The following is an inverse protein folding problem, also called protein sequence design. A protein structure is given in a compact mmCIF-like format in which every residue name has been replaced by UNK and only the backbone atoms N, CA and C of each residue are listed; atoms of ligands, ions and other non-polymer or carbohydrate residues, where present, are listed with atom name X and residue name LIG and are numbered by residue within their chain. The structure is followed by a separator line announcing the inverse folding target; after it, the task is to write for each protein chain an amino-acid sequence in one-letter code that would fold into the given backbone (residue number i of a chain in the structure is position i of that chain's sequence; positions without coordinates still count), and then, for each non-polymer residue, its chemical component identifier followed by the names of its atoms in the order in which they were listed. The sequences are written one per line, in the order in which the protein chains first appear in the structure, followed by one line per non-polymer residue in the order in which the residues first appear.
data_IF_066407858869
#
_entry.id   IF_066407858869
#
_cell.length_a   1.000
_cell.length_b   1.000
_cell.length_c   1.000
_cell.angle_alpha   90.00
_cell.angle_beta   90.00
_cell.angle_gamma   90.00
#
_symmetry.space_group_name_H-M   'P 1'
#
loop_
_entity.id
_entity.type
_entity.pdbx_description
1 polymer ?
#
# COMPACT_ATOMS: atom_id res chain seq x y z
N UNK A 1 -3.31 57.22 15.63
CA UNK A 1 -3.87 55.42 16.07
C UNK A 1 -4.49 54.96 15.42
N UNK A 2 -3.92 54.31 14.17
CA UNK A 2 -4.74 53.30 13.78
C UNK A 2 -5.37 51.62 13.54
N UNK A 3 -6.44 51.52 13.81
CA UNK A 3 -6.94 50.16 13.83
C UNK A 3 -7.00 49.55 12.67
N UNK A 4 -6.47 48.21 13.49
CA UNK A 4 -6.38 47.35 12.15
C UNK A 4 -7.45 46.33 12.29
N UNK A 5 -8.19 45.94 10.92
CA UNK A 5 -8.78 45.13 10.96
C UNK A 5 -8.93 43.74 11.17
N UNK A 6 -9.33 43.11 12.59
CA UNK A 6 -9.70 41.91 12.11
C UNK A 6 -9.77 41.14 11.04
N UNK A 7 -8.98 39.89 10.73
CA UNK A 7 -9.48 38.86 9.52
C UNK A 7 -10.14 37.67 10.63
N UNK A 8 -10.88 37.87 10.16
CA UNK A 8 -12.04 36.65 9.92
C UNK A 8 -11.29 35.22 9.57
N UNK A 9 -10.68 34.77 10.25
CA UNK A 9 -10.27 33.29 9.43
C UNK A 9 -11.54 32.20 9.02
N UNK A 10 -12.30 32.51 8.38
CA UNK A 10 -13.11 31.47 7.94
C UNK A 10 -12.61 29.76 7.73
N UNK A 11 -12.96 29.46 8.42
CA UNK A 11 -12.34 27.44 8.33
C UNK A 11 -13.75 27.66 7.53
N UNK A 12 -13.29 27.27 6.03
CA UNK A 12 -13.51 26.55 4.98
C UNK A 12 -13.64 24.95 5.52
N UNK A 13 -14.64 24.18 6.16
CA UNK A 13 -14.93 23.10 5.99
C UNK A 13 -14.62 22.53 4.54
N UNK A 14 -13.64 22.19 4.15
CA UNK A 14 -13.31 21.02 2.98
C UNK A 14 -13.90 20.09 3.05
N UNK A 15 -15.32 19.61 2.84
CA UNK A 15 -16.05 18.45 2.58
C UNK A 15 -15.00 17.30 1.50
N UNK A 16 -14.06 16.61 2.14
CA UNK A 16 -13.50 15.51 1.55
C UNK A 16 -14.80 14.84 0.62
N UNK A 17 -14.88 15.41 -0.27
CA UNK A 17 -15.78 14.08 -1.56
C UNK A 17 -15.08 12.55 -1.26
N UNK A 18 -14.73 11.93 -0.21
CA UNK A 18 -14.47 10.90 -0.19
C UNK A 18 -15.41 10.31 -1.68
N UNK A 19 -14.16 9.49 -2.25
CA UNK A 19 -15.17 8.92 -3.34
C UNK A 19 -16.08 7.87 -2.59
N UNK A 20 -17.03 7.97 -2.60
CA UNK A 20 -17.91 7.41 -2.88
C UNK A 20 -17.70 6.09 -3.35
N UNK A 21 -16.91 5.25 -3.43
CA UNK A 21 -16.63 3.88 -4.03
C UNK A 21 -18.29 3.73 -4.66
N UNK A 22 -18.33 4.16 -5.99
CA UNK A 22 -19.89 4.31 -6.53
C UNK A 22 -20.75 2.38 -6.08
N UNK A 23 -21.26 3.33 -4.99
CA UNK A 23 -22.36 2.04 -4.42
C UNK A 23 -22.32 0.81 -4.83
N UNK A 24 -22.07 -0.27 -4.31
CA UNK A 24 -22.45 -1.04 -5.64
C UNK A 24 -24.08 -1.61 -5.78
N UNK A 25 -24.32 -1.62 -6.62
CA UNK A 25 -25.70 -1.93 -6.38
C UNK A 25 -26.43 -2.93 -5.75
N UNK A 26 -26.98 -2.90 -4.70
CA UNK A 26 -27.17 -4.02 -3.90
C UNK A 26 -26.42 -5.38 -4.40
N UNK A 27 -25.16 -4.93 -4.12
CA UNK A 27 -24.48 -6.33 -4.35
C UNK A 27 -23.33 -6.46 -3.79
N UNK A 28 -22.67 -7.82 -3.79
CA UNK A 28 -22.11 -8.51 -2.72
C UNK A 28 -20.62 -7.54 -2.59
N UNK A 29 -20.23 -7.26 -1.04
CA UNK A 29 -18.84 -7.01 -0.12
C UNK A 29 -17.79 -6.93 -1.35
N UNK A 30 -17.02 -6.07 -1.70
CA UNK A 30 -16.38 -5.77 -3.12
C UNK A 30 -15.18 -6.83 -2.16
N UNK A 31 -14.31 -7.55 -3.42
CA UNK A 31 -13.83 -8.85 -3.36
C UNK A 31 -12.37 -8.31 -4.10
N UNK A 32 -11.54 -8.90 -4.15
CA UNK A 32 -10.43 -9.21 -5.21
C UNK A 32 -11.30 -9.76 -6.62
N UNK A 33 -10.92 -9.49 -7.36
CA UNK A 33 -11.03 -10.50 -8.97
C UNK A 33 -9.69 -11.37 -9.25
N UNK A 34 -8.69 -11.05 -8.93
CA UNK A 34 -7.37 -12.19 -8.79
C UNK A 34 -7.31 -12.79 -7.94
N UNK A 35 -6.28 -13.69 -8.14
CA UNK A 35 -5.31 -14.75 -6.72
C UNK A 35 -4.62 -13.58 -6.32
N UNK A 36 -4.11 -14.29 -5.28
CA UNK A 36 -3.22 -13.37 -4.04
C UNK A 36 -1.77 -13.92 -4.52
N UNK A 37 -1.04 -13.14 -5.37
CA UNK A 37 0.26 -13.45 -6.26
C UNK A 37 0.76 -11.90 -5.61
N UNK A 38 1.49 -11.60 -4.53
CA UNK A 38 1.76 -10.20 -4.22
C UNK A 38 3.26 -10.23 -4.86
N UNK A 39 3.98 -9.31 -6.32
CA UNK A 39 4.55 -8.87 -5.90
C UNK A 39 6.00 -8.95 -4.97
N UNK A 40 7.21 -9.60 -5.49
CA UNK A 40 8.29 -9.58 -3.95
C UNK A 40 8.77 -8.87 -4.46
N UNK A 41 9.77 -8.08 -3.42
CA UNK A 41 11.53 -7.52 -3.85
C UNK A 41 12.49 -7.69 -3.01
N UNK A 42 13.41 -8.20 -3.10
CA UNK A 42 14.65 -7.73 -2.24
C UNK A 42 15.06 -6.87 -2.06
N UNK A 43 14.96 -6.09 -0.98
CA UNK A 43 15.37 -4.82 -0.35
C UNK A 43 16.69 -4.56 -0.10
N UNK A 44 18.02 -4.33 -0.77
CA UNK A 44 19.38 -4.56 -0.06
C UNK A 44 19.77 -3.32 1.10
N UNK A 45 20.18 -3.47 1.54
CA UNK A 45 20.88 -2.26 2.85
C UNK A 45 22.34 -1.77 2.21
N UNK A 46 22.20 -0.49 2.33
CA UNK A 46 22.98 0.13 1.87
C UNK A 46 24.27 0.44 3.29
N UNK A 47 24.99 0.87 3.24
CA UNK A 47 26.58 1.09 3.86
C UNK A 47 26.80 3.01 3.76
N UNK A 48 26.29 3.43 2.91
CA UNK A 48 26.41 5.31 2.01
C UNK A 48 25.32 5.16 1.66
N UNK A 49 24.32 6.03 2.20
CA UNK A 49 23.06 6.32 1.77
C UNK A 49 23.29 7.39 0.50
N UNK A 50 21.67 7.17 -0.42
CA UNK A 50 21.94 8.25 -1.30
C UNK A 50 22.05 9.94 -1.03
N UNK A 51 22.17 10.24 -1.46
CA UNK A 51 22.02 11.74 -1.66
C UNK A 51 20.80 12.12 -2.11
N UNK A 52 19.56 12.41 -1.43
CA UNK A 52 18.01 12.77 -1.52
C UNK A 52 18.11 13.97 -2.54
N UNK A 53 18.32 14.27 -4.10
CA UNK A 53 18.44 15.57 -4.95
C UNK A 53 17.29 15.04 -6.24
N UNK A 54 16.75 14.34 -6.40
CA UNK A 54 16.04 13.35 -7.06
C UNK A 54 16.61 12.24 -8.04
N UNK A 55 17.54 12.66 -8.13
CA UNK A 55 18.70 11.55 -9.36
C UNK A 55 18.75 10.04 -8.59
N UNK A 56 18.04 9.81 -9.72
CA UNK A 56 18.95 7.83 -9.21
C UNK A 56 19.71 7.60 -10.09
N UNK A 57 20.84 8.58 -9.85
CA UNK A 57 22.30 8.38 -10.53
C UNK A 57 23.26 7.85 -9.08
N UNK A 58 22.63 8.53 -8.31
CA UNK A 58 23.70 8.30 -7.30
C UNK A 58 24.19 6.80 -6.88
N UNK A 59 25.44 6.33 -7.24
CA UNK A 59 25.89 5.28 -6.46
C UNK A 59 24.87 3.86 -5.55
N UNK A 60 24.60 4.83 -4.64
CA UNK A 60 23.98 3.82 -3.08
C UNK A 60 22.64 3.14 -4.48
N UNK A 61 21.84 3.04 -5.10
CA UNK A 61 20.72 3.18 -5.82
C UNK A 61 21.66 1.85 -6.94
N UNK A 62 22.74 1.72 -7.30
CA UNK A 62 23.05 1.09 -8.37
C UNK A 62 23.45 -0.45 -8.02
N UNK A 63 23.26 -0.81 -6.85
CA UNK A 63 23.13 -2.48 -6.20
C UNK A 63 21.55 -3.06 -5.72
N UNK A 64 20.44 -2.01 -6.07
CA UNK A 64 18.99 -1.95 -6.11
C UNK A 64 18.46 -2.52 -7.11
N UNK A 65 18.20 -3.56 -7.47
CA UNK A 65 17.24 -3.79 -8.41
C UNK A 65 16.08 -3.26 -9.11
N UNK A 66 15.54 -2.76 -10.12
CA UNK A 66 14.51 -2.42 -10.18
C UNK A 66 13.53 -3.39 -10.32
N UNK A 67 12.03 -2.94 -9.96
CA UNK A 67 11.13 -4.13 -9.63
C UNK A 67 10.39 -3.73 -11.46
N UNK A 68 9.76 -4.48 -11.16
CA UNK A 68 8.73 -5.44 -12.41
C UNK A 68 8.01 -4.04 -12.49
N UNK A 69 7.66 -3.31 -14.36
CA UNK A 69 6.69 -2.18 -14.07
C UNK A 69 5.59 -1.65 -13.54
N UNK A 70 4.89 -1.16 -12.99
CA UNK A 70 3.70 -0.85 -12.99
C UNK A 70 2.32 -1.60 -13.82
N UNK A 71 1.53 -2.30 -13.37
CA UNK A 71 -0.18 -2.56 -14.44
C UNK A 71 -0.65 -1.91 -13.73
N UNK A 72 -1.96 -2.09 -14.27
CA UNK A 72 -3.59 -1.76 -13.82
C UNK A 72 -4.02 -1.79 -12.65
N UNK A 73 -4.57 -1.41 -11.73
CA UNK A 73 -4.60 -1.89 -10.14
C UNK A 73 -5.51 -3.50 -10.18
N UNK A 74 -6.45 -2.99 -11.27
CA UNK A 74 -7.31 -4.47 -11.55
C UNK A 74 -6.81 -5.85 -12.30
N UNK A 75 -5.04 -5.50 -12.68
CA UNK A 75 -4.74 -7.13 -12.88
C UNK A 75 -5.01 -7.19 -14.66
N UNK A 76 -4.55 -7.76 -14.84
CA UNK A 76 -5.01 -8.54 -16.18
C UNK A 76 -6.18 -8.38 -17.50
N UNK A 77 -7.17 -8.02 -16.23
CA UNK A 77 -8.42 -7.41 -16.84
C UNK A 77 -8.16 -6.37 -17.90
N UNK A 78 -7.50 -5.53 -17.69
CA UNK A 78 -7.03 -3.85 -18.33
C UNK A 78 -6.06 -4.32 -18.63
N UNK A 79 -5.65 -3.39 -20.33
CA UNK A 79 -4.68 -3.19 -20.75
C UNK A 79 -2.98 -2.78 -19.47
N UNK A 80 -2.35 -3.17 -20.45
CA UNK A 80 -1.19 -2.52 -19.56
C UNK A 80 -1.32 -0.86 -19.30
N UNK A 81 -0.14 -0.43 -18.35
CA UNK A 81 -0.14 1.32 -18.61
C UNK A 81 0.41 1.61 -19.73
N UNK A 82 0.49 2.81 -20.24
CA UNK A 82 0.30 3.51 -21.56
C UNK A 82 2.41 4.41 -21.20
N UNK A 83 2.20 4.48 -19.67
CA UNK A 83 3.86 5.03 -19.60
C UNK A 83 4.28 4.59 -18.90
N UNK A 84 5.65 3.74 -18.26
CA UNK A 84 6.58 3.16 -17.42
C UNK A 84 6.46 3.73 -16.35
N UNK A 85 6.21 2.65 -14.83
CA UNK A 85 6.56 3.52 -14.03
C UNK A 85 7.17 2.19 -13.67
N UNK A 86 8.61 2.84 -12.59
CA UNK A 86 8.74 1.69 -11.86
C UNK A 86 9.70 1.87 -11.01
N UNK A 87 9.99 1.20 -9.59
CA UNK A 87 10.67 1.38 -8.17
C UNK A 87 12.26 1.06 -8.03
N UNK A 88 12.88 1.35 -7.18
CA UNK A 88 13.99 0.62 -6.87
C UNK A 88 13.52 0.96 -4.84
N UNK A 89 14.23 0.17 -4.18
CA UNK A 89 13.97 0.31 -2.56
C UNK A 89 15.43 0.23 -2.23
N UNK A 90 16.39 0.38 -1.59
CA UNK A 90 17.73 0.13 -0.54
C UNK A 90 16.92 0.96 1.18
N UNK A 91 18.22 0.11 2.31
CA UNK A 91 17.58 0.64 3.30
C UNK A 91 19.05 1.22 4.06
N UNK A 92 19.01 1.84 5.16
CA UNK A 92 20.42 1.58 6.24
C UNK A 92 19.01 1.60 8.11
N UNK A 93 19.91 1.84 8.56
CA UNK A 93 19.92 1.96 10.24
C UNK A 93 18.74 3.15 10.43
N UNK A 94 18.76 4.39 9.76
CA UNK A 94 18.20 5.37 9.82
C UNK A 94 16.48 5.78 8.85
N UNK A 95 16.65 5.17 7.83
CA UNK A 95 16.03 4.99 6.60
C UNK A 95 15.32 4.31 5.93
N UNK A 96 13.81 3.94 5.41
CA UNK A 96 13.40 2.99 4.60
C UNK A 96 13.80 4.37 3.42
N UNK A 97 14.42 3.74 2.19
CA UNK A 97 14.79 4.56 0.85
C UNK A 97 13.92 3.96 -0.39
N UNK A 98 13.18 5.11 -0.81
CA UNK A 98 12.37 4.31 -2.58
C UNK A 98 12.96 5.40 -3.36
N UNK A 99 13.46 5.05 -4.40
CA UNK A 99 13.62 5.95 -6.18
C UNK A 99 12.44 5.44 -6.87
N UNK A 100 11.86 6.10 -7.15
CA UNK A 100 10.88 5.89 -8.75
C UNK A 100 11.11 6.47 -9.59
N UNK A 101 10.98 6.04 -10.95
CA UNK A 101 11.37 6.55 -12.38
C UNK A 101 9.81 6.32 -13.63
N UNK A 102 9.60 7.40 -13.64
CA UNK A 102 7.81 7.69 -14.18
C UNK A 102 7.99 8.52 -15.21
N UNK A 103 7.91 7.29 -16.79
CA UNK A 103 7.51 7.84 -17.86
C UNK A 103 6.62 9.09 -17.95
N UNK A 104 6.56 10.35 -18.17
CA UNK A 104 5.48 11.07 -18.61
C UNK A 104 5.96 12.17 -19.33
N UNK A 105 5.19 12.17 -20.70
CA UNK A 105 5.01 13.05 -22.13
C UNK A 105 4.38 14.32 -21.40
N UNK A 106 3.57 14.60 -20.49
CA UNK A 106 2.56 15.48 -20.01
C UNK A 106 2.98 16.06 -18.60
N UNK A 107 4.35 16.20 -18.33
CA UNK A 107 4.18 17.08 -16.80
C UNK A 107 3.14 18.43 -16.51
N UNK A 108 2.80 17.74 -15.50
CA UNK A 108 1.39 18.59 -15.05
C UNK A 108 1.54 18.11 -13.42
N UNK A 109 1.55 19.32 -12.40
CA UNK A 109 0.74 19.34 -11.14
C UNK A 109 0.60 20.72 -11.05
N UNK A 110 -0.48 20.89 -9.85
CA UNK A 110 -1.28 22.38 -9.50
C UNK A 110 -1.12 22.49 -8.41
N UNK A 111 -1.11 21.05 -6.98
CA UNK A 111 -1.41 21.56 -6.05
C UNK A 111 -0.09 21.95 -5.02
N UNK A 112 -0.05 22.94 -4.43
CA UNK A 112 1.08 23.36 -3.68
C UNK A 112 1.45 23.54 -2.18
N UNK A 113 -0.15 23.00 -1.25
CA UNK A 113 -0.31 23.32 -0.28
C UNK A 113 0.42 21.49 0.04
N UNK A 114 0.90 21.45 0.85
CA UNK A 114 0.90 20.11 1.93
C UNK A 114 -0.14 20.03 2.72
N UNK A 115 -0.42 18.53 2.25
CA UNK A 115 -1.50 17.97 2.97
C UNK A 115 -2.55 17.96 2.38
N UNK A 116 -3.23 18.63 0.98
CA UNK A 116 -3.99 18.58 -0.12
C UNK A 116 -4.18 17.58 -0.81
N UNK A 117 -5.38 16.92 -0.98
CA UNK A 117 -5.53 15.51 -1.60
C UNK A 117 -4.80 15.83 -2.78
N UNK A 118 -3.86 15.06 -2.84
CA UNK A 118 -2.95 15.16 -3.74
C UNK A 118 -2.97 14.53 -5.09
N UNK A 119 -3.80 13.47 -5.26
CA UNK A 119 -4.20 12.49 -6.97
C UNK A 119 -4.83 13.09 -7.23
N UNK A 120 -5.43 14.59 -7.33
CA UNK A 120 -6.20 15.59 -8.06
C UNK A 120 -5.03 16.15 -9.15
N UNK A 121 -3.92 15.86 -8.84
CA UNK A 121 -2.64 16.10 -9.97
C UNK A 121 -2.12 14.52 -10.21
N UNK A 122 -1.53 14.33 -11.73
CA UNK A 122 -0.34 13.18 -11.51
C UNK A 122 -0.18 13.15 -10.11
N UNK A 123 0.47 12.03 -9.71
CA UNK A 123 1.29 11.93 -8.71
C UNK A 123 2.24 9.83 -8.59
N UNK A 124 2.58 10.14 -7.44
CA UNK A 124 3.43 8.40 -7.07
C UNK A 124 2.80 8.75 -5.86
N UNK A 125 2.61 7.69 -5.25
CA UNK A 125 2.01 7.30 -4.04
C UNK A 125 2.83 5.82 -3.17
N UNK A 126 3.08 5.80 -2.19
CA UNK A 126 3.45 4.72 -1.34
C UNK A 126 3.00 4.04 -0.10
N UNK A 127 2.73 2.72 -0.08
CA UNK A 127 2.03 2.47 0.84
C UNK A 127 2.72 1.55 1.77
N UNK A 128 2.43 1.64 3.37
CA UNK A 128 3.70 0.57 3.79
C UNK A 128 2.75 -0.25 5.13
N UNK A 129 2.45 -1.30 5.41
CA UNK A 129 1.73 -2.21 6.25
C UNK A 129 3.33 -2.67 6.58
N UNK A 130 3.30 -2.80 8.25
CA UNK A 130 5.07 -3.14 8.61
C UNK A 130 4.70 -4.63 9.35
N UNK A 131 3.51 -4.95 9.74
CA UNK A 131 3.61 -6.36 10.49
C UNK A 131 2.64 -6.96 9.30
N UNK A 132 1.81 -6.42 8.52
CA UNK A 132 0.75 -6.96 7.31
C UNK A 132 -0.14 -7.47 8.26
N UNK A 133 -0.90 -6.65 8.93
CA UNK A 133 -2.09 -7.07 9.54
C UNK A 133 -3.30 -6.47 9.41
N UNK A 134 -3.05 -5.43 7.90
CA UNK A 134 -4.03 -4.93 7.18
C UNK A 134 -4.57 -3.23 8.21
N UNK A 135 -4.22 -3.50 9.23
CA UNK A 135 -4.10 -2.03 9.91
C UNK A 135 -2.94 -1.51 10.22
N UNK A 136 -3.64 -0.03 10.49
CA UNK A 136 -2.43 0.90 11.17
C UNK A 136 -1.06 0.96 10.49
N UNK A 137 -1.86 1.55 9.08
CA UNK A 137 -0.88 1.88 7.64
C UNK A 137 -0.74 2.45 6.90
N UNK A 138 0.36 3.12 6.42
CA UNK A 138 0.77 4.33 5.88
C UNK A 138 0.49 4.41 4.58
N UNK A 139 0.29 5.71 4.01
CA UNK A 139 0.01 6.41 2.82
C UNK A 139 1.04 7.61 2.57
N UNK A 140 1.84 8.03 1.78
CA UNK A 140 2.73 9.12 1.11
C UNK A 140 2.15 9.46 -0.24
N UNK A 141 1.76 10.55 -0.57
CA UNK A 141 1.61 10.88 -1.76
C UNK A 141 2.29 12.10 -2.48
N UNK A 142 2.79 12.25 -3.51
CA UNK A 142 3.75 12.83 -3.65
C UNK A 142 3.34 13.29 -5.60
N UNK A 143 3.26 14.74 -5.96
CA UNK A 143 3.56 14.99 -7.34
C UNK A 143 4.69 15.64 -7.70
N UNK A 144 4.25 16.54 -9.13
CA UNK A 144 5.59 16.44 -9.57
C UNK A 144 6.31 17.45 -9.39
N UNK A 145 5.41 18.53 -8.55
CA UNK A 145 6.30 19.74 -7.72
C UNK A 145 6.97 19.32 -6.79
N UNK A 146 6.86 18.33 -6.03
CA UNK A 146 7.39 17.80 -4.62
C UNK A 146 6.59 17.88 -3.33
N UNK A 147 5.02 18.38 -3.96
CA UNK A 147 4.09 18.67 -2.56
C UNK A 147 3.62 17.34 -2.20
N UNK A 148 3.64 17.02 -0.95
CA UNK A 148 3.38 16.15 -0.26
C UNK A 148 2.25 15.79 0.30
N UNK A 149 1.82 14.65 0.64
CA UNK A 149 0.55 14.18 1.51
C UNK A 149 0.88 13.35 2.42
N UNK A 150 0.80 13.51 3.41
CA UNK A 150 0.90 11.85 4.28
C UNK A 150 -0.24 11.78 5.52
N UNK A 151 -0.36 10.48 5.48
CA UNK A 151 -2.08 9.94 6.42
C UNK A 151 -1.63 8.44 6.99
N UNK A 152 -2.15 8.05 7.91
CA UNK A 152 -2.33 7.01 8.66
C UNK A 152 -4.01 6.32 8.39
N UNK A 153 -4.06 5.01 7.97
CA UNK A 153 -5.00 4.35 8.41
C UNK A 153 -5.23 3.25 9.44
N UNK A 154 -6.14 3.44 9.77
CA UNK A 154 -6.66 2.30 11.10
C UNK A 154 -6.71 1.05 10.72
N UNK A 155 -7.58 1.26 9.74
CA UNK A 155 -8.13 0.25 9.01
C UNK A 155 -8.60 0.63 7.96
N UNK A 156 -8.46 -0.52 6.89
CA UNK A 156 -9.16 -0.40 5.66
C UNK A 156 -10.29 0.44 5.51
N UNK A 157 -10.69 1.28 4.37
CA UNK A 157 -12.06 2.18 4.43
C UNK A 157 -13.63 1.10 4.30
N UNK A 158 -13.06 0.25 3.56
CA UNK A 158 -14.30 -1.06 3.11
C UNK A 158 -14.94 -1.47 5.07
N UNK A 159 -13.66 -1.32 5.45
CA UNK A 159 -14.09 -1.66 7.68
C UNK A 159 -14.53 -0.23 7.83
N UNK A 160 -15.39 0.68 7.64
CA UNK A 160 -15.39 1.92 8.19
C UNK A 160 -14.42 2.48 9.12
N UNK A 161 -12.91 2.96 9.08
CA UNK A 161 -12.71 4.29 10.04
C UNK A 161 -11.83 4.83 8.33
N UNK A 162 -12.08 6.80 8.94
CA UNK A 162 -11.84 7.22 8.01
C UNK A 162 -10.04 7.38 8.30
N UNK A 163 -9.26 8.20 7.19
CA UNK A 163 -7.67 8.56 7.49
C UNK A 163 -7.78 9.51 8.35
N UNK A 164 -6.99 8.98 9.25
CA UNK A 164 -5.90 10.25 10.06
C UNK A 164 -4.66 11.27 9.31
N UNK A 165 -5.62 12.43 8.46
CA UNK A 165 -4.98 13.14 7.74
C UNK A 165 -4.04 14.34 9.02
N UNK A 166 -3.83 13.89 10.15
CA UNK A 166 -2.70 14.62 11.10
C UNK A 166 -1.97 14.38 11.83
N UNK A 167 -1.88 13.10 10.95
CA UNK A 167 -0.26 12.06 11.11
C UNK A 167 0.59 12.95 10.29
N UNK A 168 1.64 12.81 10.67
CA UNK A 168 2.77 13.32 9.45
C UNK A 168 3.98 12.56 9.56
N UNK A 169 4.66 12.85 8.67
CA UNK A 169 6.23 11.50 8.57
C UNK A 169 7.37 12.56 8.86
N UNK A 170 7.20 12.64 10.08
CA UNK A 170 8.61 13.55 10.83
C UNK A 170 9.76 13.26 10.64
N UNK A 171 10.39 14.47 9.82
CA UNK A 171 11.62 14.08 9.10
C UNK A 171 11.68 13.13 7.91
N UNK A 172 11.14 13.35 7.14
CA UNK A 172 10.57 12.55 5.47
C UNK A 172 11.51 14.02 4.77
N UNK A 173 11.88 12.99 3.92
CA UNK A 173 13.32 13.32 3.13
C UNK A 173 12.37 13.52 1.25
N UNK A 174 12.36 14.43 0.44
CA UNK A 174 11.96 14.07 -0.58
C UNK A 174 12.56 14.78 -1.64
N UNK A 175 13.33 14.27 -2.73
CA UNK A 175 13.33 15.36 -4.10
C UNK A 175 12.66 14.75 -4.64
N UNK A 176 12.69 15.48 -5.97
CA UNK A 176 11.49 15.19 -7.00
C UNK A 176 12.76 15.70 -8.54
N UNK A 177 12.89 15.11 -9.60
CA UNK A 177 13.62 15.92 -10.89
C UNK A 177 12.68 15.45 -11.86
N UNK A 178 12.68 16.65 -12.99
CA UNK A 178 12.47 16.64 -13.85
C UNK A 178 12.92 16.30 -15.38
N UNK A 179 12.51 15.62 -15.71
CA UNK A 179 13.01 15.77 -17.71
C UNK A 179 11.78 16.35 -18.58
N UNK A 180 11.62 17.48 -18.25
CA UNK A 180 11.07 17.78 -19.04
C UNK A 180 10.78 19.33 -18.50
N UNK A 181 10.04 20.27 -19.11
CA UNK A 181 9.16 21.19 -18.61
C UNK A 181 7.44 21.56 -18.05
N UNK A 182 7.78 21.15 -16.63
CA UNK A 182 6.06 21.40 -15.80
C UNK A 182 5.11 22.31 -16.05
N UNK A 183 3.93 21.86 -16.31
CA UNK A 183 2.37 22.50 -16.86
C UNK A 183 2.90 23.74 -18.10
N UNK A 184 3.79 23.07 -19.14
CA UNK A 184 3.98 23.23 -20.30
C UNK A 184 3.35 22.53 -21.34
N UNK A 185 1.93 22.63 -21.58
CA UNK A 185 1.98 21.59 -23.00
C UNK A 185 2.05 21.56 -24.52
N UNK A 186 2.69 22.52 -24.52
CA UNK A 186 3.51 22.91 -25.86
C UNK A 186 4.78 22.10 -26.43
N UNK A 187 5.08 21.17 -25.33
CA UNK A 187 6.20 20.44 -25.74
C UNK A 187 5.66 18.80 -25.27
N UNK A 188 7.18 18.19 -25.29
CA UNK A 188 6.74 16.88 -25.06
C UNK A 188 7.79 16.48 -24.09
N UNK A 189 7.67 15.84 -22.99
CA UNK A 189 8.66 15.72 -21.93
C UNK A 189 9.00 14.14 -21.57
N UNK A 190 9.68 14.14 -21.40
CA UNK A 190 10.79 12.27 -20.94
C UNK A 190 9.88 11.61 -19.80
N UNK A 191 9.82 12.53 -18.62
CA UNK A 191 9.06 11.82 -17.20
C UNK A 191 10.04 12.94 -16.33
N UNK A 192 9.50 11.82 -14.94
CA UNK A 192 10.19 12.58 -13.43
C UNK A 192 10.59 11.65 -12.92
N UNK A 193 11.37 11.71 -11.84
CA UNK A 193 11.94 11.12 -10.65
C UNK A 193 12.07 11.48 -9.28
N UNK A 194 11.87 11.21 -8.53
CA UNK A 194 11.40 10.64 -7.41
C UNK A 194 12.35 10.07 -6.48
N UNK A 195 13.10 10.75 -5.40
CA UNK A 195 13.68 10.01 -4.49
C UNK A 195 12.83 10.34 -2.65
N UNK A 196 12.60 9.19 -1.93
CA UNK A 196 12.08 9.25 -0.84
C UNK A 196 13.20 9.04 0.25
N UNK A 197 13.31 9.14 1.49
CA UNK A 197 13.79 8.81 2.41
C UNK A 197 12.78 9.12 3.90
N UNK A 198 12.36 7.98 4.05
CA UNK A 198 11.27 7.73 5.08
C UNK A 198 12.24 6.97 6.28
N UNK A 199 12.09 7.90 7.57
CA UNK A 199 12.52 7.65 8.96
C UNK A 199 12.28 6.31 9.55
N UNK A 200 12.64 5.09 9.96
CA UNK A 200 12.38 4.50 10.77
C UNK A 200 11.78 4.80 12.23
N UNK A 201 11.91 5.58 13.24
CA UNK A 201 11.61 6.29 14.02
C UNK A 201 9.72 7.10 14.02
N UNK A 202 9.63 6.82 12.66
CA UNK A 202 8.34 7.33 12.44
C UNK A 202 7.40 5.92 11.81
N UNK A 203 8.09 5.33 11.39
CA UNK A 203 7.19 3.77 10.87
C UNK A 203 7.21 3.10 12.18
N UNK A 204 8.08 3.06 13.32
CA UNK A 204 8.29 2.69 14.52
C UNK A 204 6.66 2.54 15.32
N UNK A 205 6.14 3.87 15.04
CA UNK A 205 4.86 4.27 16.08
C UNK A 205 3.61 3.14 15.67
N UNK A 206 3.30 2.76 14.41
CA UNK A 206 2.50 1.87 14.59
C UNK A 206 3.08 0.44 13.70
N UNK A 207 4.38 0.40 13.76
CA UNK A 207 4.83 -1.21 13.02
C UNK A 207 4.64 -2.36 13.79
N UNK A 208 4.21 -2.49 15.12
CA UNK A 208 3.71 -3.54 15.72
C UNK A 208 4.88 -4.35 15.95
N UNK A 209 6.15 -3.99 15.07
CA UNK A 209 7.18 -4.92 15.33
C UNK A 209 8.99 -3.90 15.26
N UNK A 210 10.36 -4.68 14.74
CA UNK A 210 11.26 -4.19 14.46
C UNK A 210 11.02 -3.09 13.77
N UNK A 211 11.66 -1.75 13.48
CA UNK A 211 11.82 -0.64 12.60
C UNK A 211 12.82 0.44 13.05
N UNK A 212 14.28 0.35 12.57
CA UNK A 212 14.60 -0.85 11.20
C UNK A 212 13.90 -2.25 11.52
N UNK A 213 13.93 -2.75 10.02
CA UNK A 213 13.44 -4.28 9.71
C UNK A 213 15.01 -5.22 10.67
N UNK A 214 14.61 -6.97 10.79
CA UNK A 214 15.68 -7.14 11.15
C UNK A 214 16.14 -7.95 9.70
N UNK A 215 17.15 -8.05 9.21
CA UNK A 215 17.66 -9.16 7.93
C UNK A 215 16.68 -10.28 7.77
N UNK A 216 15.63 -10.52 6.76
CA UNK A 216 14.88 -11.38 6.23
C UNK A 216 13.53 -11.13 6.96
N UNK A 217 13.04 -10.16 8.01
CA UNK A 217 11.98 -9.33 7.48
C UNK A 217 11.07 -9.07 6.34
N UNK A 218 9.83 -8.96 6.44
CA UNK A 218 9.08 -8.70 4.85
C UNK A 218 7.97 -7.67 5.61
N UNK A 219 8.02 -7.25 5.31
CA UNK A 219 6.79 -5.89 5.04
C UNK A 219 5.90 -5.73 3.82
N UNK A 220 4.69 -5.67 4.14
CA UNK A 220 3.88 -5.01 3.06
C UNK A 220 3.89 -3.98 2.33
N UNK A 221 4.26 -3.81 1.52
CA UNK A 221 4.51 -2.42 0.56
C UNK A 221 3.79 -2.27 -0.58
N UNK A 222 3.53 -1.60 -0.96
CA UNK A 222 3.09 -0.89 -2.57
C UNK A 222 3.40 0.50 -3.07
N UNK A 223 2.56 0.75 -4.39
CA UNK A 223 3.45 1.85 -5.04
C UNK A 223 2.32 1.98 -5.98
N UNK A 224 1.46 3.04 -6.19
CA UNK A 224 0.51 3.90 -6.96
C UNK A 224 1.01 4.97 -7.94
N UNK A 225 0.28 4.75 -9.04
CA UNK A 225 0.72 6.33 -9.59
C UNK A 225 -0.64 6.33 -10.28
N UNK A 226 -1.33 7.85 -9.78
CA UNK A 226 -2.37 8.07 -10.09
C UNK A 226 -2.43 9.10 -11.58
N UNK A 227 -2.93 8.33 -12.45
CA UNK A 227 -2.77 8.94 -14.39
C UNK A 227 -4.01 9.71 -14.51
N UNK A 228 -3.92 11.06 -14.49
CA UNK A 228 -5.48 11.95 -15.57
C UNK A 228 -4.88 11.45 -16.96
N UNK A 229 -6.31 11.47 -17.97
CA UNK A 229 -6.36 12.16 -19.07
C UNK A 229 -6.28 13.35 -19.21
N UNK A 230 -5.25 13.60 -19.67
CA UNK A 230 -5.17 15.47 -20.13
C UNK A 230 -5.53 16.16 -21.33
N UNK A 231 -5.70 17.34 -21.85
CA UNK A 231 -6.00 17.37 -23.22
C UNK A 231 -5.51 19.26 -22.77
N UNK A 232 -5.21 19.96 -23.67
CA UNK A 232 -4.73 21.43 -23.87
C UNK A 232 -5.91 22.36 -23.85
N UNK A 233 -6.80 23.12 -23.07
CA UNK A 233 -7.43 24.12 -23.13
C UNK A 233 -7.05 25.59 -22.83
N UNK A 234 -7.00 26.70 -23.67
CA UNK A 234 -6.52 28.19 -23.44
C UNK A 234 -5.09 28.00 -23.33
N UNK A 235 -4.39 26.76 -23.73
CA UNK A 235 -2.94 26.74 -23.73
C UNK A 235 -2.28 26.71 -22.63
N UNK A 236 -3.25 25.55 -21.53
CA UNK A 236 -3.06 24.72 -20.26
C UNK A 236 -3.66 23.66 -20.20
N UNK A 237 -3.25 22.87 -19.52
CA UNK A 237 -3.42 21.29 -19.36
C UNK A 237 -4.75 21.49 -19.24
N UNK A 238 -6.03 20.92 -18.71
CA UNK A 238 -6.87 20.61 -18.30
C UNK A 238 -7.38 18.89 -18.91
N UNK A 239 -7.83 18.40 -17.90
CA UNK A 239 -8.53 16.94 -17.46
C UNK A 239 -9.28 16.80 -18.23
N UNK A 240 -9.33 16.19 -19.23
CA UNK A 240 -10.52 15.16 -19.93
C UNK A 240 -11.62 15.15 -19.06
N UNK A 241 -12.29 15.78 -20.11
CA UNK A 241 -14.03 15.21 -19.24
C UNK A 241 -14.91 14.30 -20.12
N UNK A 242 -15.59 14.00 -18.99
CA UNK A 242 -16.91 13.17 -19.63
C UNK A 242 -17.82 13.59 -20.51
N UNK A 243 -18.72 13.11 -20.59
CA UNK A 243 -20.17 13.75 -21.34
C UNK A 243 -20.79 14.22 -20.76
N UNK A 244 -20.96 14.14 -19.69
CA UNK A 244 -21.67 14.52 -18.42
C UNK A 244 -20.99 15.66 -17.85
N UNK A 245 -19.71 16.37 -18.41
CA UNK A 245 -19.17 17.20 -17.94
C UNK A 245 -18.40 17.06 -16.67
N UNK A 246 -17.82 16.17 -15.78
CA UNK A 246 -16.66 15.37 -15.06
C UNK A 246 -15.91 15.02 -15.23
N UNK A 247 -14.58 15.11 -15.04
CA UNK A 247 -13.56 14.38 -15.25
C UNK A 247 -13.84 12.79 -15.65
N UNK A 248 -13.22 12.21 -16.94
CA UNK A 248 -12.76 10.75 -16.93
C UNK A 248 -12.47 10.15 -16.05
N UNK A 249 -12.56 9.04 -15.55
CA UNK A 249 -11.92 8.52 -13.99
C UNK A 249 -10.20 8.15 -14.18
N UNK A 250 -9.83 8.53 -13.30
CA UNK A 250 -7.84 8.67 -13.57
C UNK A 250 -7.66 7.07 -13.74
N UNK A 251 -6.63 6.81 -14.32
CA UNK A 251 -6.05 5.26 -14.12
C UNK A 251 -5.16 5.07 -12.86
N UNK A 252 -5.39 3.83 -12.24
CA UNK A 252 -4.34 3.54 -10.88
C UNK A 252 -3.71 2.74 -11.47
N UNK A 253 -2.20 2.90 -11.57
CA UNK A 253 -1.40 1.79 -12.01
C UNK A 253 -0.59 1.77 -10.71
N UNK A 254 0.08 0.30 -10.38
CA UNK A 254 0.14 -0.36 -9.50
C UNK A 254 1.68 -1.20 -9.37
N UNK A 255 2.43 -1.20 -8.57
CA UNK A 255 3.03 -2.21 -8.81
C UNK A 255 2.76 -3.44 -8.51
N UNK A 256 2.25 -3.90 -7.39
CA UNK A 256 1.18 -5.31 -6.93
C UNK A 256 -0.15 -4.88 -7.66
N UNK A 257 -1.23 -5.21 -8.53
CA UNK A 257 -2.35 -5.59 -8.66
C UNK A 257 -3.50 -6.14 -7.19
N UNK A 258 -4.38 -5.13 -7.37
CA UNK A 258 -5.01 -5.57 -6.22
C UNK A 258 -6.22 -5.73 -6.89
N UNK A 259 -6.54 -6.20 -8.11
CA UNK A 259 -8.27 -7.36 -8.58
C UNK A 259 -9.43 -6.19 -8.49
N UNK A 260 -9.57 -4.65 -8.27
CA UNK A 260 -9.97 -3.57 -8.05
C UNK A 260 -9.55 -2.18 -8.15
N UNK A 261 -10.44 -1.22 -8.27
CA UNK A 261 -9.89 -0.12 -8.22
C UNK A 261 -9.89 0.14 -6.17
N UNK A 262 -9.37 -0.11 -6.19
CA UNK A 262 -9.12 0.31 -4.21
C UNK A 262 -7.52 -0.05 -3.74
N UNK A 263 -6.95 1.06 -3.71
CA UNK A 263 -5.51 0.70 -3.12
C UNK A 263 -5.14 0.29 -1.79
N UNK A 264 -6.55 0.34 -0.72
CA UNK A 264 -6.32 0.15 0.68
C UNK A 264 -7.48 -1.01 0.71
N UNK A 265 -6.15 -2.01 0.11
CA UNK A 265 -6.63 -3.53 0.28
C UNK A 265 -4.69 -4.08 0.68
N UNK A 266 -4.25 -3.82 1.80
CA UNK A 266 -3.08 -4.04 2.07
C UNK A 266 -2.80 -5.68 2.26
N UNK A 267 -3.98 -6.53 2.08
CA UNK A 267 -3.22 -7.73 2.04
C UNK A 267 -3.14 -7.65 0.89
N UNK A 268 -3.33 -7.54 -0.39
CA UNK A 268 -3.02 -7.32 -1.81
C UNK A 268 -1.78 -6.64 -2.16
N UNK A 269 -0.96 -5.97 -1.29
CA UNK A 269 0.12 -5.39 -1.28
C UNK A 269 1.35 -5.65 -2.06
N UNK A 270 2.57 -5.73 -2.23
CA UNK A 270 3.88 -6.30 -3.00
C UNK A 270 4.28 -7.01 -1.38
N UNK A 271 5.00 -7.49 -1.52
CA UNK A 271 6.44 -7.98 -0.49
C UNK A 271 8.04 -7.58 -0.26
N UNK A 272 8.14 -6.75 0.56
CA UNK A 272 9.31 -6.57 0.28
C UNK A 272 10.15 -6.89 1.79
N UNK A 273 10.99 -7.68 1.24
CA UNK A 273 12.15 -8.14 2.15
C UNK A 273 13.00 -7.42 2.12
N UNK A 274 13.70 -7.55 3.76
CA UNK A 274 14.63 -6.15 3.96
C UNK A 274 16.25 -7.03 4.38
N UNK A 275 17.00 -7.19 2.95
CA UNK A 275 17.82 -7.99 3.11
C UNK A 275 19.03 -7.19 3.81
N UNK A 276 20.48 -7.97 4.57
CA UNK A 276 21.76 -7.63 4.70
C UNK A 276 22.35 -7.37 3.62
N UNK A 277 23.90 -7.03 3.70
CA UNK A 277 24.93 -7.32 3.06
C UNK A 277 25.29 -8.86 2.54
N UNK A 278 24.91 -9.25 1.31
CA UNK A 278 25.41 -10.82 1.24
C UNK A 278 23.56 -11.32 1.14
N UNK A 279 23.27 -12.03 0.54
CA UNK A 279 22.06 -12.30 0.13
C UNK A 279 21.15 -12.95 1.43
N UNK A 280 19.63 -12.51 1.24
CA UNK A 280 18.91 -13.03 2.72
C UNK A 280 18.18 -14.60 1.29
N UNK A 281 17.61 -15.91 1.94
CA UNK A 281 17.69 -17.22 1.82
C UNK A 281 16.68 -16.73 0.52
N UNK A 282 16.26 -17.53 0.15
CA UNK A 282 14.90 -17.86 -1.38
C UNK A 282 13.62 -16.99 -0.45
N UNK A 283 13.18 -16.04 -1.15
CA UNK A 283 12.15 -15.29 -0.41
C UNK A 283 10.69 -16.03 0.23
N UNK A 284 10.33 -17.35 -1.34
CA UNK A 284 9.56 -17.93 -0.88
C UNK A 284 9.50 -19.07 -0.01
N UNK A 285 10.74 -19.47 0.62
CA UNK A 285 10.79 -20.67 1.54
C UNK A 285 11.46 -19.95 2.79
N UNK A 286 11.34 -18.73 2.85
CA UNK A 286 11.91 -17.99 4.46
C UNK A 286 10.72 -18.04 5.18
N UNK A 287 10.83 -18.21 6.60
CA UNK A 287 9.45 -18.35 7.74
C UNK A 287 8.66 -17.32 7.50
N UNK A 288 9.03 -15.98 7.50
CA UNK A 288 8.30 -15.20 7.28
C UNK A 288 7.61 -15.45 6.60
N UNK A 289 7.69 -15.49 4.45
CA UNK A 289 6.82 -15.48 3.69
C UNK A 289 5.92 -16.57 3.51
N UNK A 290 6.42 -17.70 4.48
CA UNK A 290 5.25 -18.96 4.82
C UNK A 290 4.21 -18.50 5.77
N UNK A 291 4.91 -17.85 6.67
CA UNK A 291 4.02 -17.10 7.68
C UNK A 291 3.24 -16.30 7.25
N UNK A 292 3.26 -15.18 6.34
CA UNK A 292 2.54 -14.28 5.51
C UNK A 292 1.10 -15.11 4.79
N UNK A 293 2.04 -15.91 3.86
CA UNK A 293 1.22 -16.84 3.14
C UNK A 293 -0.30 -18.18 3.58
N UNK A 294 0.07 -18.43 5.12
CA UNK A 294 -0.40 -19.40 5.65
C UNK A 294 -1.75 -18.18 6.36
N UNK A 295 -1.23 -17.16 6.60
CA UNK A 295 -2.36 -16.05 7.37
C UNK A 295 -3.55 -15.51 6.28
N UNK A 296 -2.57 -15.27 4.62
CA UNK A 296 -3.41 -15.00 3.50
C UNK A 296 -4.50 -15.61 3.42
N UNK A 297 -4.60 -17.01 3.62
CA UNK A 297 -6.01 -18.16 3.69
C UNK A 297 -6.83 -18.18 4.18
N UNK A 298 -7.00 -16.83 5.32
CA UNK A 298 -8.29 -16.50 5.97
C UNK A 298 -9.04 -15.32 5.21
N UNK A 299 -8.42 -14.71 4.40
CA UNK A 299 -8.38 -13.79 3.57
C UNK A 299 -10.24 -13.86 2.94
N UNK A 300 -10.28 -14.86 1.97
CA UNK A 300 -11.76 -15.57 1.30
C UNK A 300 -12.59 -15.75 2.66
N UNK A 301 -11.88 -16.09 3.98
CA UNK A 301 -12.92 -16.50 5.23
C UNK A 301 -13.79 -15.09 5.59
N UNK A 302 -13.02 -14.47 5.46
CA UNK A 302 -13.34 -12.82 5.74
C UNK A 302 -13.75 -12.54 4.92
N UNK A 303 -13.65 -12.20 3.57
CA UNK A 303 -14.82 -11.54 2.65
C UNK A 303 -16.04 -12.69 2.79
N UNK A 304 -15.79 -13.98 2.85
CA UNK A 304 -17.66 -14.53 2.74
C UNK A 304 -18.23 -14.07 3.68
N UNK A 305 -17.80 -13.96 5.14
CA UNK A 305 -18.06 -13.58 6.80
C UNK A 305 -18.72 -11.97 6.35
N UNK A 306 -18.02 -10.81 5.39
CA UNK A 306 -18.77 -9.45 5.62
C UNK A 306 -20.23 -9.86 4.67
N UNK A 307 -19.73 -10.51 3.07
CA UNK A 307 -20.97 -10.57 2.71
C UNK A 307 -22.23 -11.44 3.34
N UNK A 308 -21.75 -12.55 4.17
CA UNK A 308 -22.91 -13.01 5.19
C UNK A 308 -23.70 -12.16 5.77
N UNK A 309 -22.82 -11.52 6.42
CA UNK A 309 -23.57 -9.83 7.57
C UNK A 309 -24.44 -9.07 6.70
N UNK A 310 -23.72 -8.63 5.10
CA UNK A 310 -24.61 -8.00 4.36
C UNK A 310 -26.28 -8.35 4.15
N UNK A 311 -26.01 -9.75 4.22
CA UNK A 311 -27.15 -10.65 3.54
C UNK A 311 -28.05 -10.98 4.88
N UNK A 312 -27.90 -11.11 5.91
CA UNK A 312 -27.94 -11.69 6.91
C UNK A 312 -28.56 -11.06 8.12
N UNK A 313 -27.89 -10.05 8.15
CA UNK A 313 -27.81 -9.35 9.25
C UNK A 313 -26.73 -9.59 10.63
N UNK A 314 -25.90 -11.13 10.25
CA UNK A 314 -25.00 -11.97 11.10
C UNK A 314 -24.08 -12.19 10.65
N UNK A 315 -22.68 -12.47 11.34
CA UNK A 315 -21.51 -13.45 10.67
C UNK A 315 -22.14 -14.68 10.84
N UNK A 316 -21.18 -15.18 10.19
CA UNK A 316 -21.99 -16.63 10.13
C UNK A 316 -20.68 -17.73 11.55
N UNK A 317 -21.91 -18.86 11.97
CA UNK A 317 -21.29 -19.15 13.48
C UNK A 317 -20.49 -20.61 12.40
N UNK A 318 -20.82 -20.91 11.14
CA UNK A 318 -19.97 -21.96 10.97
C UNK A 318 -19.31 -21.91 9.35
N UNK A 319 -18.42 -22.95 9.19
CA UNK A 319 -17.62 -23.03 8.11
C UNK A 319 -18.96 -23.36 7.16
N UNK A 320 -20.04 -24.08 6.89
CA UNK A 320 -20.77 -24.44 6.03
C UNK A 320 -22.04 -23.64 5.30
N UNK A 321 -21.87 -22.41 6.55
CA UNK A 321 -22.90 -21.15 5.64
C UNK A 321 -22.28 -21.20 5.03
N UNK A 322 -21.13 -20.63 5.16
CA UNK A 322 -19.80 -19.76 4.34
C UNK A 322 -19.10 -20.07 2.97
N UNK A 323 -19.16 -21.51 2.80
CA UNK A 323 -19.66 -22.52 1.84
C UNK A 323 -20.16 -22.23 0.96
N UNK A 324 -21.14 -21.85 1.25
CA UNK A 324 -22.54 -21.65 0.45
C UNK A 324 -22.22 -20.54 -0.63
N UNK A 325 -21.33 -19.70 0.09
CA UNK A 325 -21.39 -18.37 -0.41
C UNK A 325 -20.28 -18.02 -1.42
N UNK A 326 -18.71 -19.11 -1.16
CA UNK A 326 -17.71 -19.32 -1.55
C UNK A 326 -17.26 -20.60 -1.23
N UNK A 327 -17.14 -21.74 -2.16
CA UNK A 327 -17.07 -23.37 -2.61
C UNK A 327 -15.70 -23.33 -1.98
N UNK A 328 -14.68 -22.69 -2.44
CA UNK A 328 -13.19 -22.45 -2.86
C UNK A 328 -12.94 -22.31 -0.95
N UNK A 329 -13.56 -22.30 0.22
CA UNK A 329 -13.55 -22.30 1.50
C UNK A 329 -13.95 -24.07 2.14
N UNK A 330 -14.08 -24.86 1.14
CA UNK A 330 -14.52 -25.95 1.36
C UNK A 330 -12.51 -26.88 1.75
N UNK A 331 -11.97 -25.48 1.38
CA UNK A 331 -10.42 -26.24 1.04
C UNK A 331 -9.75 -26.45 2.76
N UNK A 332 -10.22 -25.19 3.59
CA UNK A 332 -10.06 -24.97 4.57
C UNK A 332 -10.48 -25.68 6.15
N UNK A 333 -11.58 -27.14 5.67
CA UNK A 333 -12.48 -28.32 6.87
C UNK A 333 -11.37 -29.25 6.38
N UNK A 334 -10.64 -29.45 5.26
CA UNK A 334 -10.45 -30.74 4.91
C UNK A 334 -8.56 -31.45 4.97
N UNK A 335 -7.94 -29.88 5.49
CA UNK A 335 -6.49 -30.18 5.31
C UNK A 335 -5.79 -31.04 6.77
N UNK A 336 -4.95 -31.38 6.29
CA UNK A 336 -5.01 -32.65 7.61
C UNK A 336 -3.90 -31.85 8.88
N UNK A 337 -3.52 -30.89 8.21
CA UNK A 337 -2.44 -29.82 8.96
C UNK A 337 -2.74 -28.61 9.90
N UNK A 338 -4.15 -28.46 9.33
CA UNK A 338 -5.02 -26.85 9.63
C UNK A 338 -6.28 -27.41 10.53
N UNK A 339 -6.19 -26.47 11.21
CA UNK A 339 -7.46 -26.81 12.56
C UNK A 339 -8.02 -25.20 12.50
N UNK A 340 -9.43 -25.09 11.68
CA UNK A 340 -9.71 -24.17 11.73
C UNK A 340 -11.31 -23.57 12.76
N UNK A 341 -11.42 -22.93 13.48
CA UNK A 341 -12.08 -22.57 14.91
C UNK A 341 -12.66 -21.40 14.02
N UNK A 342 -14.33 -21.27 14.29
CA UNK A 342 -15.26 -19.89 13.57
C UNK A 342 -16.04 -19.66 15.01
N UNK A 343 -16.37 -18.78 15.08
CA UNK A 343 -17.43 -18.11 16.13
C UNK A 343 -18.04 -16.67 15.04
N UNK A 344 -19.09 -16.60 15.10
CA UNK A 344 -19.63 -15.79 14.32
C UNK A 344 -20.87 -15.06 15.45
N UNK A 345 -21.19 -14.11 15.87
CA UNK A 345 -22.42 -13.34 15.69
C UNK A 345 -23.27 -12.57 15.03
N UNK A 346 -24.09 -11.52 15.74
CA UNK A 346 -24.76 -10.43 14.96
C UNK A 346 -23.52 -9.58 14.81
N UNK A 347 -22.44 -8.63 15.62
CA UNK A 347 -21.77 -7.71 15.38
C UNK A 347 -20.09 -8.30 15.67
N UNK A 348 -19.77 -9.20 15.60
CA UNK A 348 -18.66 -9.73 15.58
C UNK A 348 -18.17 -11.28 15.19
N UNK A 349 -17.52 -11.61 14.33
CA UNK A 349 -16.73 -12.89 13.81
C UNK A 349 -14.96 -12.70 14.53
N UNK A 350 -14.89 -14.33 14.70
CA UNK A 350 -13.23 -14.04 15.03
C UNK A 350 -13.16 -15.69 14.38
N UNK A 351 -12.15 -15.90 13.55
CA UNK A 351 -11.73 -17.29 13.04
C UNK A 351 -10.46 -17.11 13.71
N UNK A 352 -9.69 -18.68 13.91
CA UNK A 352 -8.08 -19.13 14.57
C UNK A 352 -8.43 -19.86 13.38
N UNK A 353 -6.81 -19.98 12.59
CA UNK A 353 -6.50 -21.14 11.74
C UNK A 353 -4.77 -21.67 12.82
N UNK A 354 -4.47 -22.48 13.22
CA UNK A 354 -3.68 -23.75 13.57
C UNK A 354 -3.04 -24.42 12.59
N UNK A 355 -1.96 -23.81 12.23
CA UNK A 355 -0.98 -24.91 11.47
C UNK A 355 0.26 -25.21 11.87
N UNK A 356 1.07 -25.47 11.09
CA UNK A 356 2.52 -26.21 11.32
C UNK A 356 3.51 -25.16 12.04
N UNK A 357 3.39 -23.81 11.00
CA UNK A 357 4.21 -22.75 11.13
C UNK A 357 3.51 -21.88 12.31
N UNK A 358 2.58 -21.76 12.71
CA UNK A 358 1.67 -21.04 13.57
C UNK A 358 0.13 -21.08 14.07
N UNK A 359 -0.31 -19.91 14.66
CA UNK A 359 -1.71 -19.54 14.92
C UNK A 359 -2.08 -18.59 14.33
N UNK A 360 -3.23 -18.04 13.64
CA UNK A 360 -3.63 -17.38 12.55
C UNK A 360 -4.88 -16.89 13.18
N UNK A 361 -5.26 -15.46 12.82
CA UNK A 361 -6.06 -15.02 13.45
C UNK A 361 -6.96 -14.26 12.63
N UNK A 362 -8.43 -13.74 12.25
CA UNK A 362 -8.82 -12.62 11.56
C UNK A 362 -10.24 -12.57 12.26
N UNK A 363 -10.38 -11.43 12.15
CA UNK A 363 -11.47 -10.97 12.96
C UNK A 363 -12.78 -9.67 12.05
N UNK A 364 -13.56 -9.26 12.38
CA UNK A 364 -14.94 -8.62 11.61
C UNK A 364 -14.26 -7.16 10.79
N UNK A 365 -12.88 -6.64 11.09
CA UNK A 365 -12.41 -5.80 10.52
C UNK A 365 -11.31 -5.92 9.75
N UNK A 366 -10.95 -7.35 9.50
CA UNK A 366 -10.26 -8.27 8.50
C UNK A 366 -8.36 -7.97 9.12
N UNK A 367 -8.58 -7.61 10.28
CA UNK A 367 -7.28 -7.67 10.94
C UNK A 367 -6.50 -8.92 11.39
N UNK A 368 -5.47 -9.09 10.62
CA UNK A 368 -4.74 -10.48 10.57
C UNK A 368 -3.98 -10.70 12.17
N UNK A 369 -3.82 -11.72 12.66
CA UNK A 369 -2.71 -11.41 13.81
C UNK A 369 -1.67 -12.86 13.20
N UNK A 370 -0.68 -12.86 13.54
CA UNK A 370 0.40 -13.96 13.17
C UNK A 370 1.38 -14.12 14.94
N UNK A 371 0.83 -15.20 15.13
CA UNK A 371 1.36 -16.18 16.16
C UNK A 371 2.29 -17.47 16.43
N UNK A 372 3.42 -17.61 16.22
CA UNK A 372 4.47 -18.37 16.04
C UNK A 372 3.97 -19.71 17.21
N UNK A 373 4.27 -20.77 17.01
CA UNK A 373 3.95 -21.62 18.08
C UNK A 373 4.56 -22.06 19.12
N UNK A 374 4.16 -21.69 20.14
CA UNK A 374 5.54 -21.18 21.41
C UNK A 374 6.42 -22.71 21.63
N UNK A 375 7.31 -22.32 21.48
CA UNK A 375 8.65 -23.92 21.48
C UNK A 375 9.44 -23.78 20.10
N UNK A 376 9.52 -22.99 19.00
CA UNK A 376 10.03 -23.15 18.15
C UNK A 376 11.74 -22.38 18.53
N UNK A 377 12.54 -22.18 19.13
CA UNK A 377 13.17 -20.90 19.16
C UNK A 377 14.02 -20.24 18.08
N UNK A 378 13.65 -19.17 17.24
CA UNK A 378 14.16 -18.73 16.50
C UNK A 378 15.82 -18.80 16.38
N UNK A 379 16.37 -18.88 14.85
CA UNK A 379 17.67 -19.49 14.79
C UNK A 379 18.41 -18.51 16.08
N UNK A 380 19.11 -19.07 16.85
CA UNK A 380 20.01 -18.77 18.13
C UNK A 380 21.37 -17.85 16.70
N UNK A 381 21.53 -16.23 17.28
CA UNK A 381 22.47 -16.05 16.65
C UNK A 381 24.00 -16.91 17.78
N UNK A 382 24.32 -16.79 16.64
CA UNK A 382 25.67 -17.36 17.06
C UNK A 382 26.89 -16.10 17.79
N UNK A 383 26.13 -16.13 19.53
CA UNK A 383 27.48 -14.95 20.02
C UNK A 383 28.45 -16.64 20.47
N UNK A 384 29.84 -15.91 18.82
CA UNK A 384 30.81 -15.92 18.94
C UNK A 384 31.63 -15.69 20.38
N UNK A 385 31.47 -16.20 21.42
CA UNK A 385 32.75 -15.85 22.31
C UNK A 385 33.79 -16.85 22.46
N UNK A 386 34.63 -16.50 21.85
CA UNK A 386 35.85 -17.22 22.28
C UNK A 386 36.65 -16.95 23.29
N UNK A 387 37.59 -17.54 23.85
CA UNK A 387 38.44 -17.71 25.26
C UNK A 387 39.33 -16.77 24.50
#
# INVERSE_FOLDING_TARGET
MRMYPSHVIAHALVLVSVLVASAPAAGAFPRPSIAFEPRQYGCPAVSVPPVIDGSLEDPAWSGAPWSDPFVDIEGPARPAPTFATRVKMIWDDRFFYVGAELEEPHLWATLRERDAVIYHDNDFEVFIDPDGDNHLYYELEINALGTEWDLLLVKPYRDGAPAVNAWDIQGLRTAVRLEGTLNEPGDTDEGWSVEIAIPWTVLAECAGRPAPPRPGDIWRVNFSRVQWDLEVEDGAYAKRLAAGGGPLPEHNWVWSPQGLIAMHYPEMWGEVMFMAGGEAGPFDDSPEHLSITDAQTLMPLYYAQREHHERHGRFAGSLGELIALDPGLASLDDHPRTRLRLAGGNDLFHAILSTAAGIFTIDQTGRLERAPLEGVPGPAGESGVRP
#
